data_IF_596257335418
#
_entry.id   IF_596257335418
#
_cell.length_a   1.000
_cell.length_b   1.000
_cell.length_c   1.000
_cell.angle_alpha   90.00
_cell.angle_beta   90.00
_cell.angle_gamma   90.00
#
_symmetry.space_group_name_H-M   'P 1'
#
loop_
_entity.id
_entity.type
_entity.pdbx_description
1 polymer ?
#
# COMPACT_ATOMS: atom_id res chain seq x y z
N UNK A 1 -3.42 17.35 9.43
CA UNK A 1 -1.66 17.31 10.10
C UNK A 1 -1.07 17.34 8.59
N UNK A 2 -0.30 17.89 8.27
CA UNK A 2 0.79 18.07 7.13
C UNK A 2 1.88 17.05 8.32
N UNK A 3 2.05 16.22 8.17
CA UNK A 3 3.41 15.69 8.72
C UNK A 3 5.10 16.24 8.11
N UNK A 4 5.52 16.59 8.79
CA UNK A 4 6.60 17.35 8.60
C UNK A 4 7.74 16.48 8.38
N UNK A 5 8.75 16.87 7.04
CA UNK A 5 10.05 16.26 6.55
C UNK A 5 10.52 15.49 7.58
N UNK A 6 11.06 16.06 8.58
CA UNK A 6 11.85 15.53 9.62
C UNK A 6 10.87 14.41 10.50
N UNK A 7 9.55 14.35 10.55
CA UNK A 7 9.19 12.76 11.02
C UNK A 7 9.02 11.92 10.26
N UNK A 8 9.51 12.11 8.82
CA UNK A 8 9.63 11.04 7.64
C UNK A 8 11.26 10.49 7.69
N UNK A 9 12.00 11.55 8.16
CA UNK A 9 13.11 11.25 8.07
C UNK A 9 13.87 10.71 9.74
N UNK A 10 13.22 10.68 10.36
CA UNK A 10 12.84 10.11 11.85
C UNK A 10 12.62 8.62 11.51
N UNK A 11 11.44 8.66 11.19
CA UNK A 11 10.55 7.08 10.63
C UNK A 11 11.41 6.24 9.75
N UNK A 12 12.07 6.98 8.82
CA UNK A 12 13.01 6.26 7.76
C UNK A 12 14.48 5.34 8.34
N UNK A 13 14.92 6.55 9.37
CA UNK A 13 15.87 5.89 10.55
C UNK A 13 15.75 4.89 11.41
N UNK A 14 14.43 5.04 11.84
CA UNK A 14 14.01 4.10 13.25
C UNK A 14 13.38 2.32 12.84
N UNK A 15 12.86 2.61 10.91
CA UNK A 15 12.19 1.80 10.44
C UNK A 15 13.59 0.81 9.69
N UNK A 16 14.40 1.60 9.36
CA UNK A 16 15.39 1.35 8.45
C UNK A 16 14.94 0.97 6.53
N UNK A 17 13.95 1.78 6.42
CA UNK A 17 13.21 2.32 5.22
C UNK A 17 14.54 2.72 4.81
N UNK A 18 14.25 2.72 2.96
CA UNK A 18 14.82 3.31 1.84
C UNK A 18 14.08 4.60 1.38
N UNK A 19 14.39 5.46 0.39
CA UNK A 19 13.43 6.32 -0.05
C UNK A 19 12.16 5.86 -1.01
N UNK A 20 12.26 4.72 -1.62
CA UNK A 20 11.55 4.19 -1.90
C UNK A 20 10.29 3.43 -1.44
N UNK A 21 10.65 2.92 -0.06
CA UNK A 21 9.55 2.89 0.69
C UNK A 21 9.21 3.33 1.45
N UNK A 22 9.73 5.01 1.42
CA UNK A 22 8.55 6.41 1.78
C UNK A 22 7.89 6.87 1.13
N UNK A 23 8.42 6.52 -0.48
CA UNK A 23 7.35 7.18 -1.44
C UNK A 23 6.30 5.92 -1.67
N UNK A 24 6.75 4.95 -0.85
CA UNK A 24 5.68 3.44 -1.25
C UNK A 24 4.56 3.89 -0.16
N UNK A 25 5.06 4.50 0.88
CA UNK A 25 3.99 4.80 2.06
C UNK A 25 3.26 5.73 2.31
N UNK A 26 3.86 7.18 1.39
CA UNK A 26 3.20 8.27 1.03
C UNK A 26 2.09 7.77 0.20
N UNK A 27 2.15 6.78 -0.91
CA UNK A 27 1.51 6.61 -1.74
C UNK A 27 0.20 5.62 -1.51
N UNK A 28 0.56 4.92 -0.50
CA UNK A 28 -0.61 3.71 0.15
C UNK A 28 -1.60 5.17 1.47
N UNK A 29 -1.26 6.56 1.08
CA UNK A 29 -1.64 6.78 2.61
C UNK A 29 -1.30 6.72 4.31
N UNK A 30 0.10 5.59 4.20
CA UNK A 30 0.45 6.19 5.72
C UNK A 30 1.45 7.14 6.13
N UNK A 31 0.90 7.19 7.64
CA UNK A 31 1.63 8.58 8.19
C UNK A 31 3.09 7.89 9.31
N UNK A 32 3.95 8.69 8.97
CA UNK A 32 5.32 8.55 9.77
C UNK A 32 5.21 8.22 11.03
N UNK A 33 4.08 8.25 11.51
CA UNK A 33 3.81 7.79 13.19
C UNK A 33 3.03 6.80 12.83
N UNK A 34 2.42 6.10 12.25
CA UNK A 34 2.35 4.84 12.11
C UNK A 34 3.18 3.92 11.95
N UNK A 35 3.86 4.02 10.99
CA UNK A 35 5.39 3.42 10.75
C UNK A 35 6.39 3.31 11.69
N UNK A 36 6.58 4.27 12.72
CA UNK A 36 7.30 4.56 13.99
C UNK A 36 6.57 3.37 14.86
N UNK A 37 5.43 2.99 14.85
CA UNK A 37 4.08 2.32 15.94
C UNK A 37 4.64 0.84 15.56
N UNK A 38 4.69 0.50 14.50
CA UNK A 38 4.75 -0.45 13.49
C UNK A 38 6.20 -1.32 13.55
N UNK A 39 7.13 -0.61 14.04
CA UNK A 39 8.10 -1.10 14.87
C UNK A 39 8.43 -2.52 15.71
N UNK A 40 8.74 -3.67 14.96
CA UNK A 40 8.60 -4.75 16.24
C UNK A 40 9.20 -4.62 17.09
N UNK A 41 8.86 -5.14 18.53
CA UNK A 41 9.84 -5.05 19.37
C UNK A 41 10.77 -6.51 19.72
N UNK A 42 11.44 -6.19 20.89
CA UNK A 42 12.08 -7.66 21.04
C UNK A 42 11.18 -8.66 21.12
N UNK A 43 9.94 -8.48 22.68
CA UNK A 43 8.79 -9.24 22.39
C UNK A 43 7.70 -9.40 21.66
N UNK A 44 7.73 -9.26 20.41
CA UNK A 44 7.25 -9.27 19.51
C UNK A 44 7.40 -10.01 18.15
N UNK A 45 8.39 -11.20 17.93
CA UNK A 45 9.22 -12.32 16.45
C UNK A 45 7.63 -12.16 16.03
N UNK A 46 6.60 -12.22 16.20
CA UNK A 46 5.66 -12.50 15.21
C UNK A 46 5.26 -11.36 14.46
N UNK A 47 5.92 -10.23 14.46
CA UNK A 47 5.90 -8.96 13.88
C UNK A 47 6.71 -8.65 12.93
N UNK A 48 6.61 -8.75 11.23
CA UNK A 48 7.14 -8.72 10.38
C UNK A 48 8.12 -6.88 10.53
N UNK A 49 9.19 -6.85 9.89
CA UNK A 49 9.55 -5.87 9.79
C UNK A 49 8.77 -4.80 9.07
N UNK A 50 8.84 -3.39 9.19
CA UNK A 50 8.09 -2.52 8.76
C UNK A 50 8.21 -2.52 6.93
N UNK A 51 9.62 -2.80 6.80
CA UNK A 51 9.67 -2.76 5.38
C UNK A 51 9.03 -3.68 4.28
N UNK A 52 8.99 -5.12 5.13
CA UNK A 52 8.71 -6.10 4.34
C UNK A 52 7.06 -5.96 4.65
N UNK A 53 6.67 -5.80 5.85
CA UNK A 53 5.41 -4.85 5.71
C UNK A 53 4.93 -3.96 4.90
N UNK A 54 5.08 -3.15 4.46
CA UNK A 54 4.68 -2.36 3.16
C UNK A 54 4.40 -2.47 2.12
N UNK A 55 5.61 -3.71 1.76
CA UNK A 55 5.64 -3.92 0.20
C UNK A 55 4.47 -5.13 0.28
N UNK A 56 3.84 -5.92 1.39
CA UNK A 56 2.73 -6.57 1.57
C UNK A 56 1.48 -5.96 1.03
N UNK A 57 1.69 -4.37 1.65
CA UNK A 57 0.11 -3.75 1.64
C UNK A 57 0.34 -3.21 0.05
N UNK A 58 1.36 -2.70 -0.46
CA UNK A 58 1.45 -2.34 -1.82
C UNK A 58 0.98 -3.61 -3.22
N UNK A 59 1.30 -4.54 -2.13
CA UNK A 59 0.78 -6.16 -3.46
C UNK A 59 -0.54 -6.37 -3.38
N UNK A 60 -1.06 -6.52 -2.25
CA UNK A 60 -2.24 -6.49 -1.69
C UNK A 60 -3.13 -5.40 -2.45
N UNK A 61 -2.85 -4.31 -2.46
CA UNK A 61 -3.53 -3.17 -2.97
C UNK A 61 -3.56 -2.98 -4.78
N UNK A 62 -2.57 -4.00 -5.03
CA UNK A 62 -2.12 -4.29 -6.33
C UNK A 62 -2.87 -4.98 -7.23
N UNK A 63 -3.18 -5.96 -6.17
CA UNK A 63 -4.10 -7.15 -6.46
C UNK A 63 -5.07 -6.85 -6.40
N UNK A 64 -5.83 -6.13 -5.69
CA UNK A 64 -7.12 -5.61 -5.29
C UNK A 64 -7.55 -4.78 -6.63
N UNK A 65 -6.70 -3.92 -7.18
CA UNK A 65 -6.70 -3.18 -8.27
C UNK A 65 -6.96 -3.44 -9.25
N UNK A 66 -5.89 -4.33 -9.71
CA UNK A 66 -5.92 -5.51 -11.15
C UNK A 66 -7.63 -6.22 -11.15
N UNK A 67 -7.78 -6.56 -9.85
CA UNK A 67 -9.11 -7.58 -9.99
C UNK A 67 -10.21 -6.80 -10.29
N UNK A 68 -10.05 -5.40 -9.90
CA UNK A 68 -11.45 -4.57 -9.95
C UNK A 68 -11.59 -4.31 -11.49
N UNK A 69 -10.19 -3.99 -12.32
CA UNK A 69 -9.83 -3.77 -13.57
C UNK A 69 -10.52 -4.69 -14.27
N UNK A 70 -10.01 -5.93 -14.36
CA UNK A 70 -10.52 -7.36 -14.64
C UNK A 70 -12.28 -7.22 -14.45
N UNK A 71 -12.72 -7.13 -13.54
CA UNK A 71 -14.18 -6.93 -13.64
C UNK A 71 -15.02 -5.73 -14.07
N UNK A 72 -14.22 -5.06 -14.52
CA UNK A 72 -14.67 -3.38 -14.89
C UNK A 72 -14.52 -3.91 -16.60
N UNK A 73 -13.46 -4.59 -17.33
CA UNK A 73 -13.16 -4.90 -18.14
C UNK A 73 -14.18 -6.00 -19.15
N UNK A 74 -14.82 -7.31 -18.22
CA UNK A 74 -15.82 -8.33 -18.12
C UNK A 74 -17.20 -7.61 -18.08
N UNK A 75 -17.00 -6.82 -17.42
CA UNK A 75 -18.70 -5.92 -17.34
C UNK A 75 -18.74 -5.10 -18.68
N UNK A 76 -17.72 -4.35 -18.99
CA UNK A 76 -17.85 -3.75 -20.12
C UNK A 76 -17.81 -4.64 -21.59
N UNK A 77 -17.49 -5.60 -21.70
CA UNK A 77 -17.80 -6.75 -22.89
C UNK A 77 -18.64 -7.17 -22.69
N UNK A 78 -19.73 -7.40 -21.73
CA UNK A 78 -21.01 -7.77 -21.73
C UNK A 78 -21.60 -7.07 -21.61
N UNK A 79 -21.58 -5.72 -21.80
CA UNK A 79 -22.46 -4.54 -22.01
C UNK A 79 -22.35 -3.88 -23.51
N UNK A 80 -21.58 -4.42 -24.57
CA UNK A 80 -21.25 -4.25 -26.06
C UNK A 80 -21.25 -5.52 -26.57
N UNK A 81 -21.66 -6.86 -26.02
CA UNK A 81 -22.30 -7.41 -26.23
C UNK A 81 -23.44 -7.99 -26.47
N UNK A 82 -24.70 -6.67 -26.20
CA UNK A 82 -26.14 -7.01 -26.12
C UNK A 82 -26.46 -6.81 -27.23
N UNK A 83 -27.55 -8.19 -27.47
CA UNK A 83 -28.10 -8.47 -28.30
C UNK A 83 -28.44 -7.42 -29.51
N UNK A 84 -28.48 -6.72 -30.91
CA UNK A 84 -28.38 -6.35 -32.34
C UNK A 84 -30.26 -7.31 -32.30
N UNK A 85 -30.97 -6.28 -31.71
CA UNK A 85 -32.25 -6.68 -31.86
C UNK A 85 -32.91 -5.97 -33.11
N UNK A 86 -33.19 -6.19 -34.14
CA UNK A 86 -33.81 -6.51 -35.48
C UNK A 86 -35.24 -5.88 -35.18
#
# INVERSE_FOLDING_TARGET
MAYSEQMWQDAKKKCRLNNEDIELAKRLGLNPRSLVKNIPNKSEPWKAPVSVWLHEIDEKRRKKSEQKQKRRAKAAAARNDGPDTK
#
